data_IF_228515836475
#
_entry.id   IF_228515836475
#
_cell.length_a   1.000
_cell.length_b   1.000
_cell.length_c   1.000
_cell.angle_alpha   90.00
_cell.angle_beta   90.00
_cell.angle_gamma   90.00
#
_symmetry.space_group_name_H-M   'P 1'
#
loop_
_entity.id
_entity.type
_entity.pdbx_description
1 polymer ?
#
# COMPACT_ATOMS: atom_id res chain seq x y z
N UNK A 1 -51.96 -7.23 -17.06
CA UNK A 1 -51.44 -7.75 -15.64
C UNK A 1 -49.80 -7.52 -16.56
N UNK A 2 -49.26 -7.37 -15.76
CA UNK A 2 -47.67 -7.12 -16.34
C UNK A 2 -46.51 -8.20 -15.95
N UNK A 3 -45.39 -7.93 -17.43
CA UNK A 3 -44.73 -8.84 -16.61
C UNK A 3 -43.46 -8.16 -16.50
N UNK A 4 -42.36 -7.21 -15.76
CA UNK A 4 -41.44 -6.44 -15.47
C UNK A 4 -40.25 -7.70 -15.44
N UNK A 5 -39.76 -7.97 -16.72
CA UNK A 5 -38.55 -8.51 -16.70
C UNK A 5 -37.39 -7.94 -15.56
N UNK A 6 -37.44 -8.53 -14.55
CA UNK A 6 -35.91 -8.14 -13.69
C UNK A 6 -34.81 -8.51 -14.55
N UNK A 7 -33.78 -7.89 -15.39
CA UNK A 7 -33.04 -7.86 -15.72
C UNK A 7 -31.61 -7.57 -14.70
N UNK A 8 -31.50 -8.75 -14.15
CA UNK A 8 -30.35 -8.90 -12.83
C UNK A 8 -28.80 -8.74 -13.52
N UNK A 9 -29.03 -7.71 -14.35
CA UNK A 9 -27.36 -7.49 -14.67
C UNK A 9 -26.15 -8.49 -13.70
N UNK A 10 -26.03 -9.73 -14.36
CA UNK A 10 -24.56 -10.28 -13.92
C UNK A 10 -23.34 -9.41 -13.97
N UNK A 11 -23.46 -8.60 -12.62
CA UNK A 11 -21.86 -7.84 -12.45
C UNK A 11 -20.88 -9.18 -12.91
N UNK A 12 -19.78 -8.89 -13.82
CA UNK A 12 -18.70 -9.45 -13.88
C UNK A 12 -17.66 -9.60 -12.69
N UNK A 13 -17.44 -10.25 -12.10
CA UNK A 13 -16.31 -10.11 -11.34
C UNK A 13 -15.21 -9.33 -11.72
N UNK A 14 -14.35 -9.54 -12.33
CA UNK A 14 -13.43 -9.18 -13.09
C UNK A 14 -13.81 -8.01 -13.66
N UNK A 15 -14.69 -7.53 -13.96
CA UNK A 15 -14.62 -6.28 -14.83
C UNK A 15 -14.98 -5.04 -13.22
N UNK A 16 -15.36 -5.76 -12.23
CA UNK A 16 -15.37 -5.15 -10.27
C UNK A 16 -14.10 -4.93 -10.01
N UNK A 17 -13.49 -6.08 -10.12
CA UNK A 17 -12.22 -5.27 -9.45
C UNK A 17 -11.22 -4.90 -10.28
N UNK A 18 -11.20 -4.64 -11.71
CA UNK A 18 -10.39 -3.60 -12.52
C UNK A 18 -11.24 -1.97 -12.22
N UNK A 19 -11.97 -2.11 -11.95
CA UNK A 19 -12.94 -1.03 -11.70
C UNK A 19 -12.31 -0.21 -10.22
N UNK A 20 -12.66 -1.28 -8.97
CA UNK A 20 -11.57 -0.45 -7.36
C UNK A 20 -10.52 -0.25 -7.92
N UNK A 21 -9.48 -1.22 -8.52
CA UNK A 21 -8.25 -0.83 -8.74
C UNK A 21 -7.40 0.34 -9.19
N UNK A 22 -8.77 0.42 -10.29
CA UNK A 22 -8.72 2.37 -10.68
C UNK A 22 -8.78 3.14 -10.26
N UNK A 23 -10.08 3.19 -9.46
CA UNK A 23 -10.61 4.07 -8.12
C UNK A 23 -8.91 4.44 -7.23
N UNK A 24 -8.49 3.10 -6.58
CA UNK A 24 -7.33 3.28 -5.74
C UNK A 24 -6.81 4.18 -6.33
N UNK A 25 -5.98 3.55 -7.42
CA UNK A 25 -5.00 4.32 -8.50
C UNK A 25 -5.20 5.69 -8.70
N UNK A 26 -6.43 5.91 -8.70
CA UNK A 26 -6.98 7.82 -9.33
C UNK A 26 -6.76 8.52 -8.31
N UNK A 27 -7.29 7.91 -6.76
CA UNK A 27 -6.91 8.76 -5.53
C UNK A 27 -5.60 8.88 -5.70
N UNK A 28 -4.35 7.81 -5.68
CA UNK A 28 -3.36 8.18 -5.42
C UNK A 28 -2.36 8.98 -6.50
N UNK A 29 -2.87 8.78 -8.20
CA UNK A 29 -2.54 10.14 -8.99
C UNK A 29 -3.00 11.54 -8.47
N UNK A 30 -4.36 11.64 -7.92
CA UNK A 30 -4.80 13.09 -8.35
C UNK A 30 -4.51 13.32 -6.88
N UNK A 31 -4.71 12.99 -5.93
CA UNK A 31 -4.87 13.24 -4.07
C UNK A 31 -3.47 13.37 -3.93
N UNK A 32 -2.55 11.93 -3.73
CA UNK A 32 -1.75 11.33 -2.96
C UNK A 32 -0.43 12.25 -3.36
N UNK A 33 -0.17 12.30 -4.93
CA UNK A 33 0.64 12.65 -5.91
C UNK A 33 1.15 13.62 -5.27
N UNK A 34 0.04 14.88 -4.90
CA UNK A 34 0.23 16.21 -4.08
C UNK A 34 1.07 16.94 -3.35
N UNK A 35 1.00 15.59 -2.15
CA UNK A 35 1.35 15.93 -1.12
C UNK A 35 2.73 15.98 -0.62
N UNK A 36 3.61 16.18 0.22
CA UNK A 36 4.73 15.50 0.85
C UNK A 36 5.18 14.78 0.69
N UNK A 37 6.67 14.59 0.48
CA UNK A 37 6.83 13.07 0.61
C UNK A 37 6.99 12.62 2.07
N UNK A 38 6.73 13.36 3.02
CA UNK A 38 6.29 12.58 4.82
C UNK A 38 5.00 12.19 4.84
N UNK A 39 3.76 13.13 4.18
CA UNK A 39 2.65 12.63 4.33
C UNK A 39 2.37 11.44 3.32
N UNK A 40 3.15 11.16 2.30
CA UNK A 40 3.02 9.90 1.22
C UNK A 40 3.57 8.87 2.29
N UNK A 41 4.34 8.93 2.96
CA UNK A 41 5.09 7.98 3.79
C UNK A 41 4.22 7.21 5.04
N UNK A 42 3.26 8.66 5.64
CA UNK A 42 2.64 8.68 6.35
C UNK A 42 1.29 7.58 5.87
N UNK A 43 0.97 7.61 4.54
CA UNK A 43 0.34 6.40 4.17
C UNK A 43 0.25 5.40 3.81
N UNK A 44 1.84 5.37 3.47
CA UNK A 44 2.32 3.84 3.27
C UNK A 44 2.65 2.80 4.40
N UNK A 45 2.79 3.88 6.14
CA UNK A 45 3.37 3.37 7.74
C UNK A 45 2.45 2.92 7.48
N UNK A 46 0.83 3.47 7.27
CA UNK A 46 -0.58 2.85 7.87
C UNK A 46 -0.93 1.55 7.37
N UNK A 47 -0.74 1.62 5.61
CA UNK A 47 -0.60 0.18 5.31
C UNK A 47 -0.01 -1.01 5.86
N UNK A 48 1.59 -0.39 5.89
CA UNK A 48 2.08 -1.43 6.81
C UNK A 48 1.53 -1.90 8.29
N UNK A 49 0.93 -1.21 8.65
CA UNK A 49 0.50 -1.56 9.93
C UNK A 49 -0.46 -2.33 9.44
N UNK A 50 -1.43 -3.00 8.78
CA UNK A 50 -2.20 -3.67 8.29
C UNK A 50 -1.48 -5.41 8.66
N UNK A 51 -0.35 -5.54 7.81
CA UNK A 51 0.37 -6.79 7.96
C UNK A 51 0.89 -6.91 9.37
N UNK A 52 1.17 -5.85 10.48
CA UNK A 52 1.67 -6.01 11.00
C UNK A 52 1.71 -7.46 12.51
N UNK A 53 0.59 -7.63 12.89
CA UNK A 53 0.48 -9.40 13.48
C UNK A 53 1.21 -10.50 12.71
N UNK A 54 1.54 -10.06 11.46
CA UNK A 54 1.99 -11.32 10.65
C UNK A 54 3.95 -11.09 10.66
N UNK A 55 4.49 -9.63 11.28
CA UNK A 55 5.30 -9.65 11.12
C UNK A 55 6.22 -11.05 11.63
N UNK A 56 7.61 -11.19 11.77
CA UNK A 56 8.76 -11.42 12.68
C UNK A 56 9.55 -10.17 13.01
N UNK A 57 10.51 -10.25 13.92
CA UNK A 57 11.29 -9.13 14.40
C UNK A 57 11.69 -8.33 13.72
N UNK A 58 12.58 -9.19 12.96
CA UNK A 58 12.92 -8.43 11.18
C UNK A 58 11.99 -7.37 10.96
N UNK A 59 10.74 -8.35 10.62
CA UNK A 59 9.59 -7.05 9.92
C UNK A 59 8.79 -6.35 10.67
N UNK A 60 9.48 -6.03 12.33
CA UNK A 60 8.80 -5.23 13.30
C UNK A 60 10.20 -4.50 13.17
N UNK A 61 11.41 -4.72 13.12
CA UNK A 61 12.55 -3.67 12.94
C UNK A 61 12.22 -2.68 11.24
N UNK A 62 12.06 -3.61 10.49
CA UNK A 62 11.60 -2.75 9.33
C UNK A 62 10.45 -1.68 9.53
N UNK A 63 9.48 -2.08 10.13
CA UNK A 63 8.04 -1.66 10.26
C UNK A 63 8.38 -0.22 11.29
N UNK A 64 9.42 -0.17 12.49
CA UNK A 64 9.93 1.20 12.73
C UNK A 64 10.63 1.82 12.37
N UNK A 65 11.41 1.38 11.26
CA UNK A 65 12.42 1.88 10.38
C UNK A 65 11.15 2.51 9.39
N UNK A 66 10.11 2.82 9.31
CA UNK A 66 9.11 2.99 8.11
C UNK A 66 8.03 3.80 8.73
N UNK A 67 7.79 3.74 10.51
CA UNK A 67 7.86 4.79 11.07
C UNK A 67 8.36 6.24 11.43
N UNK A 68 9.90 5.89 11.41
CA UNK A 68 10.66 7.04 11.77
C UNK A 68 10.71 7.70 10.20
N UNK A 69 10.54 6.96 9.01
CA UNK A 69 10.32 8.01 8.02
C UNK A 69 9.14 8.73 8.04
N UNK A 70 8.30 8.78 8.75
CA UNK A 70 7.26 9.30 8.85
C UNK A 70 7.54 10.92 9.82
N UNK A 71 9.12 10.83 10.00
CA UNK A 71 9.50 12.00 11.10
C UNK A 71 10.32 12.69 10.34
N UNK A 72 11.70 11.90 9.44
CA UNK A 72 12.23 12.38 8.85
C UNK A 72 13.69 11.80 9.45
N UNK A 73 13.45 11.48 10.05
CA UNK A 73 14.96 11.25 10.93
C UNK A 73 15.55 9.97 11.07
N UNK A 74 16.08 8.96 9.52
CA UNK A 74 16.31 8.09 9.20
C UNK A 74 17.23 8.22 7.90
N UNK A 75 18.13 7.20 8.50
CA UNK A 75 19.67 7.31 7.10
C UNK A 75 19.16 6.63 6.17
N UNK A 76 19.16 7.27 4.67
CA UNK A 76 18.75 6.17 3.32
C UNK A 76 19.74 5.01 3.59
N UNK A 77 20.66 4.75 4.26
CA UNK A 77 22.00 3.32 4.12
C UNK A 77 20.83 2.39 5.45
N UNK A 78 20.08 2.77 6.37
CA UNK A 78 19.50 2.38 7.26
C UNK A 78 18.28 1.28 5.92
N UNK A 79 17.49 1.83 5.32
CA UNK A 79 16.35 2.04 4.90
C UNK A 79 16.91 0.89 3.73
N UNK A 80 18.15 1.15 3.03
CA UNK A 80 18.87 0.00 1.94
C UNK A 80 19.35 -1.33 2.79
N UNK A 81 19.96 -1.19 3.84
CA UNK A 81 20.65 -2.33 4.59
C UNK A 81 19.56 -3.20 5.08
N UNK A 82 17.51 -2.87 5.45
CA UNK A 82 16.90 -3.30 5.74
C UNK A 82 16.23 -3.68 4.48
N UNK A 83 15.87 -3.60 3.52
CA UNK A 83 15.71 -3.95 2.08
C UNK A 83 16.26 -5.04 1.76
N UNK A 84 17.43 -5.11 1.66
CA UNK A 84 17.95 -6.25 1.32
C UNK A 84 18.09 -7.37 1.80
N UNK A 85 18.06 -7.24 3.35
CA UNK A 85 17.84 -8.29 4.66
C UNK A 85 16.31 -8.90 4.30
N UNK A 86 14.78 -8.23 3.67
CA UNK A 86 13.73 -8.46 3.85
C UNK A 86 13.84 -9.04 2.45
N UNK A 87 14.76 -8.65 1.33
CA UNK A 87 14.42 -8.72 -0.83
C UNK A 87 15.14 -10.57 -0.25
N UNK A 88 16.53 -10.84 0.83
CA UNK A 88 16.75 -12.26 1.24
C UNK A 88 15.67 -13.54 1.44
N UNK A 89 14.95 -12.82 2.17
CA UNK A 89 14.25 -13.34 3.03
C UNK A 89 12.91 -13.64 2.36
N UNK A 90 12.52 -13.07 1.21
CA UNK A 90 11.48 -13.54 0.17
C UNK A 90 11.28 -14.58 -0.14
N UNK A 91 9.95 -15.15 0.08
CA UNK A 91 9.94 -16.91 -0.87
C UNK A 91 9.84 -16.79 -2.24
N UNK A 92 10.64 -17.97 -3.13
CA UNK A 92 10.69 -18.11 -3.99
C UNK A 92 9.18 -17.62 -5.00
N UNK A 93 8.39 -17.97 -4.26
CA UNK A 93 7.36 -18.08 -5.03
C UNK A 93 5.65 -17.69 -4.43
N UNK A 94 5.98 -16.96 -3.51
CA UNK A 94 4.91 -16.70 -2.39
C UNK A 94 4.40 -14.97 -2.19
N UNK A 95 3.81 -14.42 -2.27
CA UNK A 95 3.34 -13.14 -1.56
C UNK A 95 3.43 -13.15 0.46
N UNK A 96 4.90 -12.35 0.44
CA UNK A 96 5.35 -12.08 1.54
C UNK A 96 4.92 -10.91 1.98
N UNK A 97 4.65 -10.73 3.58
CA UNK A 97 4.31 -9.74 4.13
C UNK A 97 5.88 -8.88 4.47
N UNK A 98 6.71 -9.12 4.49
CA UNK A 98 7.40 -8.54 3.86
C UNK A 98 7.42 -7.17 2.50
N UNK A 99 6.91 -7.46 1.53
CA UNK A 99 6.80 -7.12 0.10
C UNK A 99 5.99 -5.18 0.90
N UNK A 100 5.10 -5.21 1.13
CA UNK A 100 4.86 -3.76 1.42
C UNK A 100 5.74 -3.00 2.57
N UNK A 101 6.57 -3.52 3.34
CA UNK A 101 7.77 -3.27 4.20
C UNK A 101 8.91 -2.36 2.76
N UNK A 102 8.86 -3.63 2.10
CA UNK A 102 10.53 -3.28 0.96
C UNK A 102 10.12 -2.17 0.70
N UNK A 103 8.83 -2.08 0.18
CA UNK A 103 7.82 -0.44 -0.81
C UNK A 103 8.45 0.56 -0.33
N UNK A 104 7.53 0.46 1.31
CA UNK A 104 7.66 1.68 2.18
C UNK A 104 8.64 2.56 2.18
N UNK A 105 10.08 1.53 2.44
CA UNK A 105 11.65 1.89 2.54
C UNK A 105 12.34 1.88 1.20
N UNK A 106 11.27 2.01 0.05
CA UNK A 106 12.11 2.65 -1.11
C UNK A 106 12.31 4.06 -1.11
N UNK A 107 13.39 4.44 -1.51
CA UNK A 107 14.09 5.89 -1.10
C UNK A 107 13.31 6.48 -2.35
N UNK A 108 12.79 8.06 -1.95
CA UNK A 108 12.07 8.70 -3.28
C UNK A 108 13.09 9.18 -4.49
N UNK A 109 12.60 8.32 -5.27
CA UNK A 109 13.47 8.95 -6.45
C UNK A 109 12.70 9.72 -7.46
N UNK A 110 13.17 10.43 -8.91
CA UNK A 110 12.31 10.51 -10.64
C UNK A 110 11.83 9.05 -10.75
N UNK A 111 12.31 7.78 -10.57
CA UNK A 111 11.88 6.43 -11.18
C UNK A 111 10.62 5.83 -9.85
N UNK A 112 10.74 6.29 -8.83
CA UNK A 112 10.37 5.88 -7.89
C UNK A 112 9.61 6.58 -6.68
N UNK A 113 9.13 7.77 -7.24
CA UNK A 113 8.47 8.43 -6.12
C UNK A 113 7.53 8.02 -5.24
N UNK A 114 7.55 8.99 -4.11
CA UNK A 114 6.98 8.14 -2.64
C UNK A 114 5.42 7.84 -2.68
N UNK A 115 4.63 8.84 -3.24
CA UNK A 115 3.37 8.63 -3.52
C UNK A 115 3.13 7.08 -4.55
N UNK A 116 3.96 6.52 -5.19
CA UNK A 116 3.72 5.91 -6.51
C UNK A 116 4.50 4.40 -5.06
N UNK A 117 5.30 4.51 -4.39
CA UNK A 117 5.98 3.44 -3.91
C UNK A 117 4.81 2.91 -2.68
N UNK A 118 3.71 4.05 -2.22
CA UNK A 118 3.17 3.83 -0.83
C UNK A 118 1.67 3.42 -2.11
N UNK A 119 1.25 3.59 -3.02
CA UNK A 119 0.51 3.17 -3.88
C UNK A 119 0.79 1.57 -3.88
N UNK A 120 2.63 1.07 -4.00
CA UNK A 120 2.88 -0.10 -4.46
C UNK A 120 2.53 -1.19 -2.80
N UNK A 121 3.05 -0.02 -2.03
CA UNK A 121 2.31 -1.21 -0.60
C UNK A 121 0.96 -1.50 -0.45
N UNK A 122 0.41 -0.68 -0.68
CA UNK A 122 -1.49 -1.14 -0.91
C UNK A 122 -1.40 -1.82 -1.58
N UNK A 123 -0.83 -1.97 -2.94
CA UNK A 123 -1.64 -3.45 -3.55
C UNK A 123 -0.35 -4.74 -3.01
N UNK A 124 0.06 -4.60 -2.59
CA UNK A 124 0.82 -5.80 -1.46
C UNK A 124 0.12 -6.06 -0.59
N UNK A 125 -0.68 -5.17 0.16
CA UNK A 125 -1.78 -5.42 1.01
C UNK A 125 -2.86 -6.46 0.49
N UNK A 126 -3.19 -5.90 -0.54
CA UNK A 126 -4.27 -6.96 -1.85
C UNK A 126 -4.17 -8.11 -1.84
N UNK A 127 -2.48 -8.12 -2.51
CA UNK A 127 -1.80 -9.19 -2.98
C UNK A 127 -1.33 -10.15 -1.87
N UNK A 128 -2.00 -9.87 -0.61
CA UNK A 128 -1.85 -10.88 0.90
C UNK A 128 -3.14 -10.98 1.34
N UNK A 129 -4.57 -10.89 0.90
CA UNK A 129 -5.47 -10.73 1.25
C UNK A 129 -6.04 -9.98 2.45
N UNK A 130 -5.18 -9.13 2.76
CA UNK A 130 -4.97 -8.74 4.07
C UNK A 130 -6.49 -7.27 3.44
N UNK A 131 -6.52 -6.77 3.13
CA UNK A 131 -7.51 -5.67 2.77
C UNK A 131 -7.95 -6.09 1.35
N UNK A 132 -9.00 -4.95 1.37
CA UNK A 132 -9.47 -5.04 -0.58
C UNK A 132 -8.80 -3.76 -1.00
N UNK A 133 -9.47 -3.36 -2.14
CA UNK A 133 -9.13 -1.75 -2.69
C UNK A 133 -10.24 -1.24 -2.47
N UNK A 134 -11.21 -0.98 -2.40
CA UNK A 134 -12.17 -0.21 -1.40
C UNK A 134 -12.03 0.03 -0.35
N UNK A 135 -11.73 -0.86 0.40
CA UNK A 135 -11.15 -0.25 1.90
C UNK A 135 -9.95 0.09 1.93
N UNK A 136 -9.14 -0.08 1.09
CA UNK A 136 -7.79 0.83 1.25
C UNK A 136 -7.88 2.22 0.61
N UNK A 137 -8.69 2.25 -0.31
CA UNK A 137 -9.29 3.53 -0.60
C UNK A 137 -10.07 4.23 0.12
N UNK A 138 -10.96 3.85 0.97
CA UNK A 138 -11.57 4.94 1.92
C UNK A 138 -10.24 4.82 3.04
N UNK A 139 -10.07 4.48 3.69
CA UNK A 139 -8.74 4.78 4.48
C UNK A 139 -7.58 5.45 3.84
N UNK A 140 -7.65 5.63 3.22
CA UNK A 140 -6.29 6.41 2.13
C UNK A 140 -7.33 7.96 2.23
N UNK A 141 -8.40 7.90 1.85
CA UNK A 141 -9.56 9.24 2.28
C UNK A 141 -9.68 9.77 3.77
N UNK A 142 -9.50 8.81 4.44
CA UNK A 142 -10.14 9.03 5.92
C UNK A 142 -8.43 9.43 6.23
N UNK A 143 -7.42 8.82 5.67
CA UNK A 143 -5.90 9.12 6.26
C UNK A 143 -5.85 10.98 5.80
N UNK A 144 -5.89 11.62 4.28
CA UNK A 144 -6.06 12.85 3.87
C UNK A 144 -7.28 14.07 4.39
N UNK A 145 -8.28 13.11 5.19
CA UNK A 145 -8.92 14.70 5.68
C UNK A 145 -8.26 14.89 6.88
N UNK A 146 -7.17 14.22 7.44
CA UNK A 146 -6.32 14.41 8.72
C UNK A 146 -4.94 15.11 8.30
N UNK A 147 -4.69 15.22 7.11
CA UNK A 147 -4.28 16.78 6.99
C UNK A 147 -4.49 17.88 6.05
#
# INVERSE_FOLDING_TARGET
MGAVATIIDKVNPHSMEQRESNQYWEVFETKVRSLTERQQRIIAYKFCLLAEKDLDDLGKGALRLVEQLTSGHVSLQDCESYREQLQNRLPDEETSAYSPLIWALTPHTAAYPAWYSAAIVGLNIVDLGISTFPELTDLTKGILDNF
#
